data_IF_426242900548
#
_entry.id   IF_426242900548
#
_cell.length_a   1.000
_cell.length_b   1.000
_cell.length_c   1.000
_cell.angle_alpha   90.00
_cell.angle_beta   90.00
_cell.angle_gamma   90.00
#
_symmetry.space_group_name_H-M   'P 1'
#
loop_
_entity.id
_entity.type
_entity.pdbx_description
1 polymer ?
#
# COMPACT_ATOMS: atom_id res chain seq x y z
N UNK A 1 -3.41 -0.22 9.09
CA UNK A 1 -4.10 0.75 8.11
C UNK A 1 -4.15 2.21 8.44
N UNK A 2 -3.54 3.06 7.67
CA UNK A 2 -3.74 4.36 7.75
C UNK A 2 -4.52 5.09 6.51
N UNK A 3 -5.45 5.99 7.59
CA UNK A 3 -6.39 7.12 6.59
C UNK A 3 -5.32 8.37 6.06
N UNK A 4 -5.20 8.42 4.75
CA UNK A 4 -4.78 9.62 4.38
C UNK A 4 -5.31 10.65 3.88
N UNK A 5 -5.37 11.87 4.23
CA UNK A 5 -6.60 12.68 4.24
C UNK A 5 -6.32 13.46 2.57
N UNK A 6 -6.86 14.13 2.29
CA UNK A 6 -7.34 14.85 0.77
C UNK A 6 -7.79 13.78 -0.35
N UNK A 7 -7.91 14.67 -1.56
CA UNK A 7 -8.71 14.08 -2.28
C UNK A 7 -7.27 13.94 -3.78
N UNK A 8 -7.57 13.19 -4.61
CA UNK A 8 -6.60 13.07 -6.25
C UNK A 8 -5.86 12.37 -5.61
N UNK A 9 -4.50 12.68 -6.99
CA UNK A 9 -3.38 11.83 -5.88
C UNK A 9 -2.87 12.06 -5.47
N UNK A 10 -1.91 12.25 -4.59
CA UNK A 10 -1.42 13.00 -3.72
C UNK A 10 -0.04 11.50 -2.63
N UNK A 11 0.31 11.93 -1.88
CA UNK A 11 1.41 11.77 -1.13
C UNK A 11 1.16 11.05 -0.11
N UNK A 12 1.39 9.96 0.26
CA UNK A 12 1.26 8.50 1.25
C UNK A 12 2.47 8.16 1.97
N UNK A 13 3.34 8.26 1.32
CA UNK A 13 3.98 7.93 2.16
C UNK A 13 5.47 8.11 1.89
N UNK A 14 6.96 7.50 2.98
CA UNK A 14 8.25 7.72 2.30
C UNK A 14 8.87 6.27 3.00
N UNK A 15 9.64 5.42 2.53
CA UNK A 15 10.45 4.62 2.87
C UNK A 15 11.66 4.84 2.25
N UNK A 16 12.53 4.54 3.78
CA UNK A 16 13.79 4.69 3.21
C UNK A 16 14.71 3.89 4.07
N UNK A 17 15.73 2.74 3.24
CA UNK A 17 16.60 2.17 4.03
C UNK A 17 18.24 3.10 3.70
N UNK A 18 18.10 3.44 5.07
CA UNK A 18 19.30 4.10 6.07
C UNK A 18 20.10 3.64 5.41
N UNK A 19 20.82 2.28 5.53
CA UNK A 19 22.02 1.49 4.93
C UNK A 19 22.59 1.46 3.44
N UNK A 20 21.64 1.65 2.75
CA UNK A 20 21.70 1.43 1.16
C UNK A 20 21.45 3.09 0.71
N UNK A 21 20.31 3.90 1.54
CA UNK A 21 20.03 5.24 0.80
C UNK A 21 18.98 5.31 -0.18
N UNK A 22 18.80 3.86 -0.48
CA UNK A 22 17.58 3.23 -1.39
C UNK A 22 16.26 4.04 -0.67
N UNK A 23 15.17 4.95 -1.17
CA UNK A 23 14.42 5.63 -0.43
C UNK A 23 13.15 5.32 -1.89
N UNK A 24 11.79 4.92 -1.48
CA UNK A 24 10.99 5.23 -2.52
C UNK A 24 9.51 6.65 -1.91
N UNK A 25 9.20 7.04 -2.61
CA UNK A 25 7.84 7.87 -2.13
C UNK A 25 6.99 7.33 -3.02
N UNK A 26 5.37 7.31 -2.35
CA UNK A 26 4.48 6.77 -2.80
C UNK A 26 3.77 7.85 -2.99
N UNK A 27 2.88 7.92 -3.93
CA UNK A 27 1.67 8.45 -4.42
C UNK A 27 0.27 7.80 -4.51
N UNK A 28 -0.75 7.64 -3.92
CA UNK A 28 -1.99 7.21 -4.92
C UNK A 28 -3.35 8.48 -4.91
N UNK A 29 -4.10 7.81 -5.99
CA UNK A 29 -5.72 8.29 -6.04
C UNK A 29 -6.82 7.38 -4.66
N UNK A 30 -6.34 6.95 -3.98
CA UNK A 30 -6.78 5.84 -3.19
C UNK A 30 -7.21 6.18 -1.75
N UNK A 31 -7.62 5.80 -1.02
CA UNK A 31 -8.12 6.63 0.44
C UNK A 31 -7.26 6.21 1.99
N UNK A 32 -6.61 5.14 1.63
CA UNK A 32 -6.19 4.17 2.78
C UNK A 32 -4.73 3.31 2.03
N UNK A 33 -3.84 3.54 3.27
CA UNK A 33 -2.81 2.71 2.88
C UNK A 33 -2.60 1.35 3.83
N UNK A 34 -2.78 0.64 3.85
CA UNK A 34 -2.06 -1.01 4.41
C UNK A 34 -0.76 -0.99 4.25
N UNK A 35 -0.28 -0.72 5.87
CA UNK A 35 1.57 -1.03 6.10
C UNK A 35 1.12 -2.68 6.70
N UNK A 36 1.89 -3.31 6.06
CA UNK A 36 2.27 -5.12 6.70
C UNK A 36 3.71 -5.35 6.75
N UNK A 37 4.28 -5.99 7.76
CA UNK A 37 5.21 -5.86 8.02
C UNK A 37 5.89 -7.54 8.27
N UNK A 38 5.37 -8.33 7.11
CA UNK A 38 5.86 -9.38 7.01
C UNK A 38 5.83 -10.48 8.01
N UNK A 39 4.53 -10.23 8.63
CA UNK A 39 4.74 -10.96 9.90
C UNK A 39 4.59 -12.39 9.76
N UNK A 40 4.12 -12.81 8.55
CA UNK A 40 3.71 -13.87 8.79
C UNK A 40 4.38 -14.96 7.93
N UNK A 41 5.98 -14.14 7.72
CA UNK A 41 6.88 -14.71 6.39
C UNK A 41 7.65 -16.27 7.43
N UNK A 42 7.67 -17.33 7.01
CA UNK A 42 8.19 -18.33 7.73
C UNK A 42 9.45 -18.71 7.36
N UNK A 43 10.29 -18.05 6.53
CA UNK A 43 11.44 -18.97 6.04
C UNK A 43 11.02 -19.70 4.92
N UNK A 44 10.51 -19.54 3.95
CA UNK A 44 10.27 -20.31 2.81
C UNK A 44 11.08 -19.69 2.00
N UNK A 45 11.27 -20.67 0.85
CA UNK A 45 12.50 -20.75 -0.39
C UNK A 45 11.91 -19.47 -1.50
N UNK A 46 12.92 -18.22 -1.50
CA UNK A 46 12.96 -17.13 -1.81
C UNK A 46 13.57 -17.39 -2.97
N UNK A 47 13.90 -15.86 -4.24
CA UNK A 47 14.77 -16.23 -5.05
C UNK A 47 15.92 -16.44 -4.64
N UNK A 48 16.66 -17.09 -5.60
CA UNK A 48 18.08 -17.16 -5.39
C UNK A 48 18.67 -18.11 -4.18
N UNK A 49 17.03 -19.00 -3.83
CA UNK A 49 17.80 -20.08 -2.25
C UNK A 49 17.58 -19.41 -1.02
N UNK A 50 17.96 -17.56 -1.36
CA UNK A 50 17.29 -16.85 0.12
C UNK A 50 16.37 -16.86 0.57
N UNK A 51 16.06 -17.56 1.91
CA UNK A 51 14.56 -18.14 3.28
C UNK A 51 14.05 -16.45 2.79
N UNK A 52 12.85 -16.53 3.09
CA UNK A 52 12.01 -14.76 3.39
C UNK A 52 11.41 -15.21 4.99
N UNK A 53 12.26 -14.65 6.16
CA UNK A 53 11.67 -14.70 7.17
C UNK A 53 11.09 -13.83 7.66
N UNK A 54 10.24 -13.51 8.77
CA UNK A 54 9.39 -12.65 9.64
C UNK A 54 10.50 -11.49 9.10
N UNK A 55 9.50 -10.41 8.90
CA UNK A 55 9.81 -9.30 8.99
C UNK A 55 10.99 -8.53 7.66
N UNK A 56 11.74 -10.16 6.69
CA UNK A 56 12.22 -9.78 5.55
C UNK A 56 11.77 -8.83 4.59
N UNK A 57 10.28 -8.46 4.48
CA UNK A 57 9.75 -7.42 3.18
C UNK A 57 8.30 -6.65 4.32
N UNK A 58 8.42 -5.62 3.16
CA UNK A 58 6.92 -5.00 3.79
C UNK A 58 6.04 -4.61 2.36
N UNK A 59 5.02 -4.61 2.54
CA UNK A 59 3.80 -4.02 1.91
C UNK A 59 3.61 -2.73 2.29
N UNK A 60 3.27 -2.09 1.48
CA UNK A 60 2.71 -0.75 0.97
C UNK A 60 1.38 -0.31 0.20
N UNK A 61 0.62 -0.98 0.66
CA UNK A 61 -0.70 -1.52 -0.08
C UNK A 61 -2.15 -0.25 -0.25
N UNK A 62 -2.24 0.46 -1.23
CA UNK A 62 -2.98 1.60 -1.39
C UNK A 62 -4.07 1.02 -1.43
N UNK A 63 -5.49 1.37 -1.21
CA UNK A 63 -6.62 0.59 -0.95
C UNK A 63 -7.60 1.77 -0.31
N UNK A 64 -8.98 1.31 -1.01
CA UNK A 64 -10.27 1.68 -0.02
C UNK A 64 -9.99 1.39 1.32
N UNK A 65 -10.82 1.74 2.07
CA UNK A 65 -11.29 1.35 3.49
C UNK A 65 -11.28 -0.17 3.81
N UNK A 66 -10.51 -1.86 4.62
CA UNK A 66 -10.60 -2.37 4.65
C UNK A 66 -11.92 -2.86 5.60
N UNK A 67 -12.97 -4.16 4.92
CA UNK A 67 -14.22 -3.67 5.39
C UNK A 67 -15.38 -3.09 4.98
N UNK A 68 -15.05 -1.73 3.75
CA UNK A 68 -15.77 -1.02 3.40
C UNK A 68 -17.17 -1.06 3.17
N UNK A 69 -17.19 -2.34 2.41
CA UNK A 69 -18.81 -2.81 1.50
C UNK A 69 -19.58 -3.13 3.09
N UNK A 70 -19.54 -3.59 4.31
CA UNK A 70 -20.41 -3.86 5.71
C UNK A 70 -20.40 -2.84 5.99
N UNK A 71 -19.37 -1.36 5.97
CA UNK A 71 -19.60 -0.42 6.88
C UNK A 71 -20.40 1.32 6.16
N UNK A 72 -21.04 0.43 5.55
CA UNK A 72 -21.36 1.83 4.75
C UNK A 72 -23.29 2.19 5.17
N UNK A 73 -23.36 3.58 5.68
CA UNK A 73 -22.80 4.43 4.91
C UNK A 73 -21.28 5.19 5.44
N UNK A 74 -20.77 4.68 6.59
CA UNK A 74 -19.48 5.54 7.10
C UNK A 74 -18.78 5.65 6.60
N UNK A 75 -17.99 4.75 5.65
CA UNK A 75 -17.18 4.16 4.91
C UNK A 75 -17.49 5.11 3.49
N UNK A 76 -16.78 5.77 2.34
CA UNK A 76 -17.22 5.46 1.04
C UNK A 76 -17.24 4.58 0.49
N UNK A 77 -18.38 4.73 -0.64
CA UNK A 77 -18.44 2.85 -1.36
C UNK A 77 -17.80 2.96 -2.42
N UNK A 78 -17.40 1.41 -2.64
CA UNK A 78 -16.78 1.09 -3.08
C UNK A 78 -17.42 -0.33 -4.40
N UNK A 79 -18.65 0.32 -4.32
CA UNK A 79 -19.29 -0.21 -5.44
C UNK A 79 -19.37 0.20 -6.57
N UNK A 80 -18.65 -0.72 -7.41
CA UNK A 80 -19.15 -0.04 -8.99
C UNK A 80 -20.46 -0.51 -9.94
N UNK A 81 -21.34 0.25 -10.11
CA UNK A 81 -22.45 -0.26 -11.12
C UNK A 81 -22.66 -0.54 -12.69
N UNK A 82 -23.03 -1.26 -12.90
CA UNK A 82 -22.76 -1.50 -14.76
C UNK A 82 -23.23 0.07 -15.40
N UNK A 83 -22.20 0.28 -16.03
CA UNK A 83 -21.72 1.76 -16.98
C UNK A 83 -21.16 2.36 -15.99
N UNK A 84 -20.62 2.22 -14.88
CA UNK A 84 -19.25 3.52 -14.45
C UNK A 84 -18.23 2.66 -14.59
N UNK A 85 -17.09 3.43 -14.70
CA UNK A 85 -15.79 3.52 -14.60
C UNK A 85 -15.26 3.35 -13.38
N UNK A 86 -14.16 2.34 -12.89
CA UNK A 86 -13.22 2.58 -12.01
C UNK A 86 -12.61 2.71 -12.13
N UNK A 87 -11.67 4.04 -11.57
CA UNK A 87 -10.02 4.12 -12.13
C UNK A 87 -9.09 4.81 -10.40
N UNK A 88 -8.20 3.80 -10.35
CA UNK A 88 -7.42 4.31 -9.09
C UNK A 88 -5.85 4.43 -10.21
N UNK A 89 -5.03 5.24 -9.24
CA UNK A 89 -3.40 4.86 -9.71
C UNK A 89 -2.56 5.11 -8.06
N UNK A 90 -1.21 4.48 -8.48
CA UNK A 90 -0.80 4.48 -7.65
C UNK A 90 1.09 4.11 -8.10
N UNK A 91 1.66 5.74 -7.68
CA UNK A 91 2.67 5.39 -8.42
C UNK A 91 4.08 5.42 -7.22
N UNK A 92 5.47 4.56 -7.70
CA UNK A 92 6.37 4.31 -6.65
C UNK A 92 7.31 5.04 -7.38
N UNK A 93 8.20 6.32 -6.52
CA UNK A 93 9.47 6.90 -7.24
C UNK A 93 10.24 6.63 -6.14
N UNK A 94 11.16 6.01 -7.08
CA UNK A 94 11.93 5.39 -6.50
C UNK A 94 13.62 6.30 -7.07
N UNK A 95 14.24 6.75 -5.53
CA UNK A 95 15.63 7.54 -5.29
C UNK A 95 16.26 7.26 -4.77
N UNK A 96 17.05 7.31 -4.61
CA UNK A 96 18.19 7.69 -3.32
C UNK A 96 18.56 9.09 -2.49
N UNK A 97 18.62 8.78 -1.03
CA UNK A 97 18.72 10.08 -0.16
C UNK A 97 19.80 9.70 0.91
#
# INVERSE_FOLDING_TARGET
MFIVDGNGKRPFGKLVDQQSGRAITIESTQKGLQFYTGNYLDGGKGRNGTAYNKHDALCLEAQNFTDSVNNQPLFPSIILRPGQEYHEQTTFHFHLE
#
